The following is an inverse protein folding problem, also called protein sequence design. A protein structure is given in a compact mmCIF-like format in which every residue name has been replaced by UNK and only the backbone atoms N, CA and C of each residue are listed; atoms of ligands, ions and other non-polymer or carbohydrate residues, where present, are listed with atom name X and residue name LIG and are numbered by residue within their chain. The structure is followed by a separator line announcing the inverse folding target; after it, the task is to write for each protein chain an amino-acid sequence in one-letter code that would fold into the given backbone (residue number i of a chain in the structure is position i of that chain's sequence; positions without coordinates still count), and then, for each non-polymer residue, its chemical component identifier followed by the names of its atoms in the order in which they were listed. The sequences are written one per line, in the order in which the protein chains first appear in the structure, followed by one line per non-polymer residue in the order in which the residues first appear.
data_IF_845874840881
#
_entry.id   IF_845874840881
#
_cell.length_a   1.000
_cell.length_b   1.000
_cell.length_c   1.000
_cell.angle_alpha   90.00
_cell.angle_beta   90.00
_cell.angle_gamma   90.00
#
_symmetry.space_group_name_H-M   'P 1'
#
loop_
_entity.id
_entity.type
_entity.pdbx_description
1 polymer ?
#
# COMPACT_ATOMS: atom_id res chain seq x y z
N UNK A 1 -11.63 -20.36 23.53
CA UNK A 1 -12.02 -19.49 22.66
C UNK A 1 -10.68 -19.10 21.80
N UNK A 2 -10.58 -19.63 20.31
CA UNK A 2 -9.57 -19.16 19.61
C UNK A 2 -9.62 -17.41 19.37
N UNK A 3 -8.30 -16.79 19.94
CA UNK A 3 -8.26 -15.54 19.25
C UNK A 3 -8.46 -15.22 17.79
N UNK A 4 -9.08 -15.55 17.05
CA UNK A 4 -9.60 -14.92 15.89
C UNK A 4 -8.55 -13.47 15.36
N UNK A 5 -7.31 -13.98 14.81
CA UNK A 5 -6.36 -12.87 14.55
C UNK A 5 -7.35 -12.27 13.94
N UNK A 6 -7.51 -10.66 13.73
CA UNK A 6 -8.01 -9.93 12.93
C UNK A 6 -7.06 -9.18 11.73
N UNK A 7 -7.35 -9.84 10.66
CA UNK A 7 -6.30 -9.49 9.51
C UNK A 7 -6.46 -8.06 8.83
N UNK A 8 -5.93 -7.06 9.21
CA UNK A 8 -5.91 -5.93 7.93
C UNK A 8 -6.97 -6.34 6.82
N UNK A 9 -7.89 -5.37 6.77
CA UNK A 9 -9.18 -5.58 5.76
C UNK A 9 -9.05 -4.54 4.67
N UNK A 10 -8.95 -4.60 3.60
CA UNK A 10 -9.23 -3.37 2.54
C UNK A 10 -10.79 -3.71 2.02
N UNK A 11 -11.39 -3.05 1.72
CA UNK A 11 -12.80 -2.79 1.38
C UNK A 11 -13.05 -1.32 0.72
N UNK A 12 -14.41 -1.40 -0.28
CA UNK A 12 -14.65 -0.17 -0.73
C UNK A 12 -14.46 -0.42 -2.57
N UNK A 13 -14.45 0.25 -3.16
CA UNK A 13 -14.67 0.64 -4.42
C UNK A 13 -13.23 1.06 -5.40
N UNK A 14 -12.72 0.82 -6.01
CA UNK A 14 -11.71 1.37 -6.45
C UNK A 14 -11.82 1.18 -8.16
N UNK A 15 -11.79 2.08 -9.08
CA UNK A 15 -11.72 2.26 -10.44
C UNK A 15 -9.77 2.08 -11.08
N UNK A 16 -9.61 0.93 -11.64
CA UNK A 16 -8.22 0.67 -12.10
C UNK A 16 -8.07 0.59 -13.22
N UNK A 17 -7.24 1.32 -14.04
CA UNK A 17 -7.23 1.24 -15.40
C UNK A 17 -5.33 0.68 -15.29
N UNK A 18 -5.44 -0.70 -15.75
CA UNK A 18 -3.96 -1.29 -15.75
C UNK A 18 -3.39 -1.63 -16.86
N UNK A 19 -2.05 -1.21 -17.85
CA UNK A 19 -1.34 -2.06 -18.25
C UNK A 19 0.01 -2.33 -17.79
N UNK A 20 0.34 -3.45 -18.39
CA UNK A 20 1.33 -3.90 -17.59
C UNK A 20 2.22 -5.00 -19.35
N UNK A 21 3.61 -4.98 -19.32
CA UNK A 21 4.38 -5.54 -20.34
C UNK A 21 5.48 -6.64 -19.29
N UNK A 22 5.41 -7.89 -19.80
CA UNK A 22 6.46 -8.36 -19.43
C UNK A 22 6.81 -9.29 -20.74
N UNK A 23 8.32 -9.34 -20.79
CA UNK A 23 9.38 -9.48 -21.38
C UNK A 23 10.52 -10.36 -20.93
N UNK A 24 10.90 -11.47 -21.19
CA UNK A 24 12.40 -12.28 -21.06
C UNK A 24 11.99 -13.35 -21.30
N UNK A 25 12.80 -14.52 -20.08
CA UNK A 25 12.99 -15.84 -20.29
C UNK A 25 12.01 -16.48 -19.03
N UNK A 26 12.58 -17.94 -18.94
CA UNK A 26 12.09 -18.16 -17.43
C UNK A 26 13.36 -17.81 -16.22
N UNK A 27 14.15 -17.49 -16.19
CA UNK A 27 15.19 -16.87 -15.28
C UNK A 27 15.52 -15.42 -14.91
N UNK A 28 15.26 -14.88 -16.13
CA UNK A 28 14.97 -12.90 -15.97
C UNK A 28 13.67 -12.93 -16.88
N UNK A 29 12.94 -12.21 -15.94
CA UNK A 29 11.91 -11.55 -16.52
C UNK A 29 11.94 -9.65 -16.12
N UNK A 30 11.63 -8.63 -17.25
CA UNK A 30 11.43 -7.36 -17.31
C UNK A 30 9.89 -7.13 -17.37
N UNK A 31 9.52 -6.58 -16.36
CA UNK A 31 8.29 -6.32 -16.31
C UNK A 31 7.77 -4.38 -16.04
N UNK A 32 7.54 -3.99 -17.22
CA UNK A 32 6.68 -2.87 -16.92
C UNK A 32 5.08 -2.43 -16.66
N UNK A 33 4.88 -1.98 -15.60
CA UNK A 33 3.58 -1.87 -15.28
C UNK A 33 2.97 0.03 -14.98
N UNK A 34 2.06 0.31 -15.32
CA UNK A 34 1.46 1.59 -15.20
C UNK A 34 0.02 1.04 -14.63
N UNK A 35 -0.22 1.59 -13.76
CA UNK A 35 -1.68 1.90 -12.76
C UNK A 35 -1.86 2.95 -12.20
N UNK A 36 -3.51 3.41 -13.20
CA UNK A 36 -4.23 4.53 -12.66
C UNK A 36 -5.05 4.32 -11.47
N UNK A 37 -5.04 4.89 -10.77
CA UNK A 37 -6.33 4.93 -9.60
C UNK A 37 -7.73 6.19 -10.59
N UNK A 38 -8.91 6.22 -10.84
CA UNK A 38 -9.64 6.28 -11.75
C UNK A 38 -10.31 7.58 -10.62
N UNK A 39 -10.89 8.72 -11.20
CA UNK A 39 -11.80 9.54 -10.18
C UNK A 39 -13.08 8.35 -9.36
N UNK A 40 -13.71 8.80 -8.82
CA UNK A 40 -14.31 8.16 -7.64
C UNK A 40 -14.34 6.75 -7.08
N UNK A 41 -12.71 6.66 -7.29
CA UNK A 41 -12.14 5.67 -6.16
C UNK A 41 -12.15 5.68 -4.61
N UNK A 42 -12.77 5.12 -4.27
CA UNK A 42 -13.15 5.19 -2.85
C UNK A 42 -12.71 3.90 -1.61
N UNK A 43 -11.44 3.89 -1.26
CA UNK A 43 -10.95 2.30 -0.81
C UNK A 43 -10.61 3.27 0.93
N UNK A 44 -11.06 1.68 1.49
CA UNK A 44 -10.98 1.64 2.99
C UNK A 44 -9.58 1.06 3.41
N UNK A 45 -8.16 0.98 4.25
CA UNK A 45 -7.94 0.06 4.84
C UNK A 45 -8.38 0.02 6.36
N UNK A 46 -8.50 -0.98 6.84
CA UNK A 46 -8.81 -0.91 8.26
C UNK A 46 -7.27 -2.07 8.86
N UNK A 47 -6.77 -0.48 9.92
CA UNK A 47 -5.50 -1.94 10.13
C UNK A 47 -5.74 -2.57 11.65
N UNK A 48 -5.66 -3.69 11.82
CA UNK A 48 -5.66 -5.07 12.68
C UNK A 48 -4.84 -4.32 14.11
N UNK A 49 -5.34 -3.78 14.53
CA UNK A 49 -4.44 -3.83 15.98
C UNK A 49 -3.22 -3.28 16.35
N UNK A 50 -3.07 -2.00 15.29
CA UNK A 50 -1.85 -1.18 15.24
C UNK A 50 -1.18 -1.11 16.78
N UNK A 51 -1.67 -1.24 18.11
CA UNK A 51 -1.04 -0.60 19.07
C UNK A 51 -0.29 -1.97 19.86
N UNK A 52 -0.53 -3.02 19.42
CA UNK A 52 -0.02 -4.17 20.00
C UNK A 52 1.44 -4.65 19.36
N UNK A 53 1.17 -3.91 17.69
CA UNK A 53 2.68 -4.20 17.41
C UNK A 53 3.81 -3.58 17.35
N UNK A 54 3.60 -1.96 17.60
CA UNK A 54 4.52 -1.38 17.89
C UNK A 54 6.17 -1.54 18.68
N UNK A 55 5.50 -2.64 19.94
CA UNK A 55 6.12 -2.92 20.86
C UNK A 55 6.72 -4.44 20.65
N UNK A 56 6.48 -5.29 19.51
CA UNK A 56 7.08 -6.42 19.44
C UNK A 56 7.89 -6.73 18.05
N UNK A 57 7.95 -5.85 17.08
CA UNK A 57 8.32 -6.08 15.85
C UNK A 57 9.51 -5.01 15.65
N UNK A 58 10.71 -5.64 15.11
CA UNK A 58 11.74 -5.13 14.76
C UNK A 58 11.21 -4.51 13.19
N UNK A 59 11.95 -3.66 12.84
CA UNK A 59 11.94 -2.52 11.76
C UNK A 59 11.43 -3.28 10.40
N UNK A 60 11.62 -4.59 10.34
CA UNK A 60 11.56 -5.51 8.95
C UNK A 60 10.41 -6.08 8.19
N UNK A 61 9.09 -5.83 9.11
CA UNK A 61 7.63 -6.20 8.22
C UNK A 61 6.76 -4.42 8.54
N UNK A 62 7.34 -3.74 9.08
CA UNK A 62 6.36 -2.13 8.27
C UNK A 62 5.67 -2.08 6.82
N UNK A 63 6.19 -2.80 6.18
CA UNK A 63 5.57 -2.72 4.82
C UNK A 63 5.80 -4.02 4.28
N UNK A 64 5.12 -5.07 4.35
CA UNK A 64 4.63 -6.20 3.95
C UNK A 64 3.91 -5.57 2.45
N UNK A 65 4.43 -5.20 1.65
CA UNK A 65 3.65 -5.38 0.18
C UNK A 65 3.16 -6.89 0.16
N UNK A 66 1.73 -6.83 0.03
CA UNK A 66 0.89 -7.83 -0.82
C UNK A 66 1.35 -8.04 -1.64
N UNK A 67 2.65 -9.10 -2.14
CA UNK A 67 3.29 -9.52 -3.20
C UNK A 67 1.56 -9.92 -3.82
N UNK A 68 1.40 -9.31 -4.93
CA UNK A 68 0.39 -9.77 -6.06
C UNK A 68 0.50 -11.16 -6.70
N UNK A 69 1.39 -11.98 -6.09
CA UNK A 69 1.60 -13.30 -6.32
C UNK A 69 0.58 -14.32 -5.37
N UNK A 70 -0.11 -13.53 -4.67
CA UNK A 70 -1.31 -14.29 -4.01
C UNK A 70 -2.29 -14.54 -4.56
N UNK A 71 -2.75 -13.93 -5.40
CA UNK A 71 -3.51 -14.22 -6.31
C UNK A 71 -3.82 -15.53 -7.23
N UNK A 72 -2.24 -15.91 -7.76
CA UNK A 72 -2.37 -17.38 -8.22
C UNK A 72 -2.27 -18.31 -7.54
N UNK A 73 -3.43 -19.02 -7.81
CA UNK A 73 -3.08 -20.81 -7.44
C UNK A 73 -2.52 -21.12 -6.25
N UNK A 74 -2.55 -21.54 -5.36
CA UNK A 74 -1.98 -22.34 -4.43
C UNK A 74 -2.02 -24.02 -5.18
N UNK A 75 -0.66 -23.72 -6.04
CA UNK A 75 -0.02 -24.65 -6.47
C UNK A 75 0.99 -25.33 -5.22
N UNK A 76 0.71 -26.60 -4.54
CA UNK A 76 0.91 -26.99 -4.04
C UNK A 76 2.30 -26.82 -3.61
N UNK A 77 3.52 -25.99 -3.50
CA UNK A 77 4.97 -26.20 -3.92
C UNK A 77 5.13 -27.02 -2.95
N UNK A 78 5.45 -28.75 -3.31
CA UNK A 78 6.02 -29.34 -2.96
C UNK A 78 7.63 -29.28 -3.15
N UNK A 79 8.25 -28.41 -2.45
CA UNK A 79 9.64 -28.87 -2.58
C UNK A 79 10.46 -29.31 -3.66
N UNK A 80 9.87 -28.18 -5.21
CA UNK A 80 10.93 -28.05 -6.01
C UNK A 80 11.58 -26.92 -5.73
N UNK A 81 13.27 -26.73 -5.31
CA UNK A 81 13.88 -25.01 -5.44
C UNK A 81 13.01 -24.53 -6.70
N UNK A 82 12.40 -23.58 -6.60
CA UNK A 82 12.20 -22.82 -7.72
C UNK A 82 13.33 -21.92 -8.19
N UNK A 83 13.99 -22.55 -9.51
CA UNK A 83 15.09 -21.04 -9.62
C UNK A 83 14.60 -19.81 -9.34
N UNK A 84 15.60 -19.10 -8.68
CA UNK A 84 15.21 -17.69 -8.32
C UNK A 84 15.09 -17.56 -9.79
N UNK A 85 14.04 -16.54 -9.80
CA UNK A 85 13.84 -15.83 -11.21
C UNK A 85 13.75 -14.46 -10.88
N UNK A 86 14.61 -14.23 -11.39
CA UNK A 86 14.88 -12.80 -10.94
C UNK A 86 14.29 -11.75 -11.84
N UNK A 87 13.79 -10.69 -11.48
CA UNK A 87 13.36 -9.79 -11.71
C UNK A 87 13.40 -8.09 -11.99
N UNK A 88 13.55 -7.24 -12.86
CA UNK A 88 13.32 -6.23 -13.35
C UNK A 88 11.99 -5.57 -13.17
N UNK A 89 11.52 -5.26 -11.98
CA UNK A 89 10.04 -4.46 -12.22
C UNK A 89 10.20 -2.71 -11.78
N UNK A 90 9.49 -2.55 -13.14
CA UNK A 90 8.99 -0.49 -13.21
C UNK A 90 7.60 -0.71 -12.92
N UNK A 91 7.17 -0.05 -11.84
CA UNK A 91 5.80 -0.14 -11.48
C UNK A 91 5.78 1.34 -11.33
N UNK A 92 4.87 2.18 -12.36
CA UNK A 92 4.25 3.38 -11.76
C UNK A 92 2.74 3.51 -11.37
N UNK A 93 2.35 3.70 -10.14
CA UNK A 93 1.14 4.00 -10.02
C UNK A 93 0.73 5.72 -10.01
N UNK A 94 0.05 6.29 -10.75
CA UNK A 94 -0.86 6.89 -11.05
C UNK A 94 -2.17 7.16 -9.82
N UNK A 95 -2.43 8.33 -8.77
CA UNK A 95 -3.90 8.71 -8.61
C UNK A 95 -4.05 9.43 -9.05
N UNK A 96 -5.32 9.51 -9.51
CA UNK A 96 -6.12 10.44 -9.91
C UNK A 96 -6.82 11.49 -8.92
N UNK A 97 -7.11 12.72 -9.33
CA UNK A 97 -8.21 13.99 -8.73
C UNK A 97 -9.39 13.50 -8.47
N UNK A 98 -9.61 12.95 -7.15
CA UNK A 98 -11.22 12.44 -6.83
C UNK A 98 -10.96 11.04 -6.60
N UNK A 99 -9.85 10.89 -6.19
CA UNK A 99 -9.94 9.63 -5.55
C UNK A 99 -9.53 9.72 -3.70
N UNK A 100 -10.46 9.04 -3.08
CA UNK A 100 -9.96 8.96 -1.71
C UNK A 100 -9.88 8.03 -0.85
N UNK A 101 -9.12 7.55 -0.01
CA UNK A 101 -8.28 7.04 1.22
C UNK A 101 -8.69 7.21 2.49
N UNK A 102 -9.29 5.82 3.15
CA UNK A 102 -9.69 6.25 4.41
C UNK A 102 -8.82 4.63 4.65
N UNK A 103 -8.08 5.54 6.35
CA UNK A 103 -7.64 4.23 6.67
C UNK A 103 -7.96 4.63 8.39
N UNK A 104 -8.87 3.26 8.77
CA UNK A 104 -9.35 2.90 10.07
C UNK A 104 -8.17 2.82 11.22
N UNK A 105 -7.39 3.58 11.85
CA UNK A 105 -6.62 2.99 12.78
C UNK A 105 -6.87 2.37 13.98
N UNK A 106 -7.97 1.78 14.55
CA UNK A 106 -8.55 1.42 15.03
C UNK A 106 -9.62 -0.17 14.45
N UNK A 107 -10.31 -1.42 14.75
CA UNK A 107 -11.19 -1.94 14.57
C UNK A 107 -12.38 -1.45 14.62
N UNK A 108 -12.85 -0.46 15.68
CA UNK A 108 -13.93 0.35 15.95
C UNK A 108 -14.23 1.65 15.00
N UNK A 109 -13.59 2.01 14.10
CA UNK A 109 -13.44 2.85 13.79
C UNK A 109 -13.28 4.47 14.27
N UNK A 110 -13.02 4.41 15.42
CA UNK A 110 -13.41 6.33 16.76
C UNK A 110 -11.97 6.71 16.09
N UNK A 111 -10.97 6.41 15.36
CA UNK A 111 -9.94 6.67 15.02
C UNK A 111 -9.83 6.62 13.38
N UNK A 112 -9.56 7.60 12.58
CA UNK A 112 -9.50 7.48 11.49
C UNK A 112 -8.91 8.46 10.42
N UNK A 113 -8.02 8.71 9.34
CA UNK A 113 -8.20 9.67 8.42
C UNK A 113 -8.19 9.29 7.18
N UNK A 114 -8.86 10.49 6.75
CA UNK A 114 -9.35 10.46 5.17
C UNK A 114 -8.35 11.33 4.32
N UNK A 115 -7.87 10.87 3.13
CA UNK A 115 -7.03 11.97 2.57
C UNK A 115 -7.98 11.86 0.46
N UNK A 116 -8.19 12.89 0.36
CA UNK A 116 -8.12 12.87 -0.79
C UNK A 116 -6.81 13.32 -1.39
N UNK A 117 -6.40 12.38 -2.36
CA UNK A 117 -5.22 12.36 -2.94
C UNK A 117 -5.20 12.17 -4.62
N UNK A 118 -3.58 12.96 -5.19
CA UNK A 118 -3.30 12.86 -6.36
C UNK A 118 -1.81 12.71 -6.42
N UNK A 119 -1.30 12.21 -7.52
CA UNK A 119 -0.15 12.05 -7.65
C UNK A 119 0.49 10.90 -8.01
N UNK A 120 1.67 11.03 -8.52
CA UNK A 120 2.27 9.45 -9.40
C UNK A 120 3.47 9.50 -8.31
N UNK A 121 3.45 7.83 -8.37
CA UNK A 121 4.61 7.44 -7.10
C UNK A 121 5.10 5.93 -8.23
N UNK A 122 6.60 5.89 -8.15
CA UNK A 122 7.31 5.11 -9.07
C UNK A 122 7.94 4.11 -8.21
N UNK A 123 7.59 2.76 -8.16
CA UNK A 123 8.35 1.78 -7.57
C UNK A 123 9.39 0.75 -8.97
N UNK A 124 10.57 1.19 -8.49
CA UNK A 124 11.32 0.38 -9.00
C UNK A 124 12.15 -0.95 -8.44
N UNK A 125 12.43 -2.03 -8.80
CA UNK A 125 13.73 -3.31 -8.64
C UNK A 125 14.17 -4.15 -10.29
N UNK A 126 15.12 -4.33 -9.17
CA UNK A 126 15.97 -4.91 -10.54
C UNK A 126 16.42 -6.08 -10.33
N UNK A 127 17.72 -6.80 -10.82
CA UNK A 127 17.46 -8.29 -10.93
C UNK A 127 18.73 -8.35 -9.43
N UNK A 128 19.32 -7.09 -8.91
CA UNK A 128 19.90 -7.48 -7.60
C UNK A 128 19.09 -7.07 -6.04
N UNK A 129 17.86 -7.02 -6.63
CA UNK A 129 16.58 -6.79 -5.82
C UNK A 129 17.03 -5.14 -5.16
N UNK A 130 17.56 -4.34 -5.27
CA UNK A 130 17.84 -3.09 -5.18
C UNK A 130 16.31 -2.43 -5.52
N UNK A 131 15.84 -1.87 -4.18
CA UNK A 131 14.44 -1.15 -4.51
C UNK A 131 14.36 0.38 -4.37
N UNK A 132 13.76 1.16 -5.33
CA UNK A 132 13.50 2.31 -4.84
C UNK A 132 12.29 2.86 -5.09
N UNK A 133 12.11 3.66 -4.31
CA UNK A 133 10.44 3.98 -4.53
C UNK A 133 10.24 5.96 -4.68
N UNK A 134 10.28 6.54 -5.37
CA UNK A 134 10.36 7.94 -6.03
C UNK A 134 8.52 8.35 -6.14
N UNK A 135 8.44 9.86 -5.71
CA UNK A 135 7.59 10.43 -6.57
C UNK A 135 6.76 11.53 -5.51
N UNK A 136 5.99 11.50 -5.56
CA UNK A 136 5.00 12.67 -4.79
C UNK A 136 3.65 12.19 -4.75
N UNK A 137 2.95 12.49 -3.55
CA UNK A 137 1.58 11.96 -3.60
C UNK A 137 1.12 13.28 -2.68
N UNK A 138 -0.02 14.20 -4.02
CA UNK A 138 -0.47 15.51 -3.07
C UNK A 138 -2.00 15.53 -2.17
N UNK A 139 -1.78 15.83 -0.80
CA UNK A 139 -2.82 15.60 0.27
C UNK A 139 -3.95 17.05 -0.65
N UNK A 140 -5.42 16.46 -1.30
CA UNK A 140 -5.80 17.75 -1.95
C UNK A 140 -6.41 18.31 -0.64
N UNK A 141 -7.27 17.34 0.08
CA UNK A 141 -7.74 17.87 1.43
C UNK A 141 -8.17 16.94 1.97
N UNK A 142 -8.49 16.61 3.11
CA UNK A 142 -8.92 15.70 4.50
C UNK A 142 -8.78 15.67 5.74
N UNK A 143 -8.84 14.82 6.39
CA UNK A 143 -8.67 14.61 7.77
C UNK A 143 -8.26 13.90 8.45
N UNK A 144 -7.98 14.04 10.15
CA UNK A 144 -7.24 12.95 10.78
C UNK A 144 -7.86 13.01 12.18
N UNK A 145 -8.92 12.10 12.61
CA UNK A 145 -10.00 11.61 13.57
C UNK A 145 -9.26 11.23 14.72
N UNK A 146 -9.13 11.19 15.83
CA UNK A 146 -8.56 10.79 16.45
C UNK A 146 -8.90 10.57 17.98
N UNK A 147 -9.52 8.64 18.91
CA UNK A 147 -10.16 9.86 20.27
C UNK A 147 -8.68 8.84 21.13
N UNK A 148 -8.64 9.73 21.70
CA UNK A 148 -7.90 9.52 23.26
C UNK A 148 -8.73 9.17 24.29
N UNK A 149 -8.12 8.08 25.10
CA UNK A 149 -9.23 8.16 26.06
C UNK A 149 -8.79 8.87 27.32
N UNK A 150 -9.63 9.26 27.86
CA UNK A 150 -9.96 10.68 28.87
C UNK A 150 -10.13 12.13 28.49
N UNK A 151 -9.25 11.95 27.27
CA UNK A 151 -9.35 13.39 26.36
C UNK A 151 -11.07 13.39 25.68
N UNK A 152 -11.26 12.32 25.20
CA UNK A 152 -11.86 12.23 23.60
C UNK A 152 -11.30 13.02 22.71
N UNK A 153 -12.52 12.69 21.77
CA UNK A 153 -12.48 13.01 20.51
C UNK A 153 -11.74 14.26 19.67
N UNK A 154 -10.16 13.99 18.42
CA UNK A 154 -9.73 14.89 18.04
C UNK A 154 -9.83 15.09 16.81
N UNK A 155 -10.21 16.19 16.10
CA UNK A 155 -10.05 16.62 14.74
C UNK A 155 -8.86 17.38 14.12
N UNK A 156 -8.13 17.31 13.40
CA UNK A 156 -6.89 18.14 12.28
C UNK A 156 -7.62 17.69 10.87
N UNK A 157 -7.52 18.57 10.17
CA UNK A 157 -7.66 18.86 8.71
C UNK A 157 -6.60 19.25 8.31
N UNK A 158 -5.83 18.48 7.42
CA UNK A 158 -4.54 18.87 6.29
C UNK A 158 -4.90 19.88 5.76
N UNK A 159 -3.83 21.02 5.33
CA UNK A 159 -3.71 21.99 5.11
C UNK A 159 -3.39 21.71 3.03
N UNK A 160 -4.21 22.60 2.46
CA UNK A 160 -4.11 22.97 1.24
C UNK A 160 -2.46 22.53 0.65
N UNK A 161 -2.10 21.77 -0.23
CA UNK A 161 -0.76 22.17 -0.61
C UNK A 161 0.15 20.74 0.24
N UNK A 162 -0.46 19.88 0.77
CA UNK A 162 0.27 18.93 2.03
C UNK A 162 0.66 17.93 0.77
N UNK A 163 1.31 17.29 1.15
CA UNK A 163 2.14 16.47 0.64
C UNK A 163 3.32 15.34 0.96
N UNK A 164 3.39 14.18 0.22
CA UNK A 164 4.37 13.10 0.84
C UNK A 164 5.19 13.28 -0.23
N UNK A 165 6.40 13.33 -0.21
CA UNK A 165 7.46 12.99 -1.27
C UNK A 165 8.65 11.50 -0.66
N UNK A 166 8.49 10.60 -1.78
CA UNK A 166 9.44 9.42 -2.02
C UNK A 166 10.83 9.85 -2.57
N UNK A 167 12.20 9.75 -1.95
CA UNK A 167 13.52 10.22 -2.56
C UNK A 167 14.11 9.06 -2.97
N UNK A 168 13.71 7.68 -3.33
CA UNK A 168 14.25 6.47 -4.06
C UNK A 168 14.43 5.58 -2.87
N UNK A 169 15.61 5.92 -1.84
CA UNK A 169 16.19 4.70 -1.20
C UNK A 169 15.57 4.16 -0.28
N UNK A 170 14.83 3.02 -0.11
CA UNK A 170 14.31 2.24 1.27
C UNK A 170 15.04 2.08 1.41
N UNK A 171 15.41 2.66 2.70
CA UNK A 171 16.36 2.13 3.82
C UNK A 171 15.94 0.70 4.81
#
# INVERSE_FOLDING_TARGET
GSKKQRRSQVYGKAFIDLDAKVKGSMQFLDVDAAMNLLPGTNVTYVMADAVNELTSRSNQDMVKFVNFKDTTVVADADTIASPSMMMNLDARLTISTGTTVNVELDPQGKSKVQLHSSGTVNYTTDYMNDEHFTGRININNGFVKYSVPVIGEKSFDFKEGSYVEFSGDML
#
